data_IF_204142281393
#
_entry.id   IF_204142281393
#
_cell.length_a   1.000
_cell.length_b   1.000
_cell.length_c   1.000
_cell.angle_alpha   90.00
_cell.angle_beta   90.00
_cell.angle_gamma   90.00
#
_symmetry.space_group_name_H-M   'P 1'
#
loop_
_entity.id
_entity.type
_entity.pdbx_description
1 polymer ?
#
# COMPACT_ATOMS: atom_id res chain seq x y z
N UNK A 1 5.65 21.74 0.44
CA UNK A 1 6.12 20.03 0.36
C UNK A 1 7.16 19.69 0.10
N UNK A 2 8.22 20.27 -0.89
CA UNK A 2 9.32 19.43 -1.14
C UNK A 2 10.48 19.92 0.46
N UNK A 3 10.53 21.31 0.54
CA UNK A 3 11.22 21.20 2.06
C UNK A 3 10.39 20.33 3.28
N UNK A 4 9.17 20.31 3.44
CA UNK A 4 8.83 19.99 4.50
C UNK A 4 9.45 17.68 4.48
N UNK A 5 9.22 17.25 3.11
CA UNK A 5 9.49 16.03 3.06
C UNK A 5 11.30 16.10 3.43
N UNK A 6 11.87 16.84 2.71
CA UNK A 6 13.38 16.56 3.11
C UNK A 6 13.61 17.19 4.41
N UNK A 7 13.21 18.35 4.70
CA UNK A 7 13.66 18.72 6.49
C UNK A 7 12.71 18.01 7.37
N UNK A 8 11.50 17.78 7.45
CA UNK A 8 10.67 17.12 8.74
C UNK A 8 10.24 15.74 8.44
N UNK A 9 10.25 15.11 7.64
CA UNK A 9 10.79 13.84 7.17
C UNK A 9 8.95 13.63 7.14
N UNK A 10 8.00 14.29 6.78
CA UNK A 10 6.74 13.98 6.78
C UNK A 10 6.22 14.27 5.66
N UNK A 11 5.38 13.64 5.15
CA UNK A 11 4.38 12.83 3.89
C UNK A 11 3.27 13.59 4.16
N UNK A 12 2.85 15.03 4.16
CA UNK A 12 1.43 15.38 4.07
C UNK A 12 0.11 14.90 3.30
N UNK A 13 0.63 14.41 2.34
CA UNK A 13 0.08 13.88 1.16
C UNK A 13 0.37 12.26 1.12
N UNK A 14 0.78 11.63 1.93
CA UNK A 14 0.37 10.02 2.44
C UNK A 14 1.21 9.39 1.05
N UNK A 15 1.77 9.84 0.35
CA UNK A 15 2.45 9.42 -1.25
C UNK A 15 3.15 8.67 -0.78
N UNK A 16 3.98 8.92 0.45
CA UNK A 16 5.27 8.43 0.58
C UNK A 16 6.01 7.19 1.38
N UNK A 17 5.37 6.10 1.22
CA UNK A 17 5.45 5.07 2.34
C UNK A 17 6.62 5.19 3.80
N UNK A 18 7.59 5.41 3.37
CA UNK A 18 8.47 5.80 4.41
C UNK A 18 8.50 6.85 5.20
N UNK A 19 7.63 7.36 4.91
CA UNK A 19 7.00 9.20 5.72
C UNK A 19 5.52 8.97 6.31
N UNK A 20 4.57 7.94 5.33
CA UNK A 20 3.55 7.76 6.06
C UNK A 20 3.49 6.78 7.50
N UNK A 21 3.04 7.53 8.86
CA UNK A 21 2.85 7.04 9.87
C UNK A 21 1.49 6.49 10.28
N UNK A 22 1.70 5.23 10.45
CA UNK A 22 0.10 4.36 11.25
C UNK A 22 -0.11 5.24 12.65
N UNK A 23 -1.17 5.31 13.41
CA UNK A 23 -1.27 6.09 14.36
C UNK A 23 -2.61 5.48 15.06
N UNK A 24 -2.29 5.12 16.43
CA UNK A 24 -3.43 4.46 17.48
C UNK A 24 -4.16 5.63 17.86
N UNK A 25 -5.26 6.07 17.88
CA UNK A 25 -5.94 6.95 18.72
C UNK A 25 -6.56 6.30 19.99
N UNK A 26 -6.81 7.58 20.31
CA UNK A 26 -8.06 7.40 21.88
C UNK A 26 -8.95 6.58 21.64
N UNK A 27 -9.55 6.36 20.27
CA UNK A 27 -10.94 5.16 20.27
C UNK A 27 -10.29 4.05 21.06
N UNK A 28 -8.71 3.66 21.16
CA UNK A 28 -8.27 2.05 20.96
C UNK A 28 -8.94 1.68 22.43
N UNK A 29 -9.24 0.62 22.39
CA UNK A 29 -10.31 -0.28 23.65
C UNK A 29 -8.98 -1.71 24.75
N UNK A 30 -7.45 -1.34 24.24
CA UNK A 30 -6.67 -2.32 24.07
C UNK A 30 -6.97 -3.62 24.03
N UNK A 31 -7.58 -4.53 22.93
CA UNK A 31 -8.26 -5.55 22.77
C UNK A 31 -7.03 -6.60 22.43
N UNK A 32 -6.17 -6.17 21.89
CA UNK A 32 -4.71 -6.83 21.35
C UNK A 32 -5.16 -7.63 19.67
N UNK A 33 -6.18 -7.04 19.15
CA UNK A 33 -6.35 -7.62 17.96
C UNK A 33 -5.57 -6.69 16.54
N UNK A 34 -4.70 -6.03 16.71
CA UNK A 34 -3.89 -5.02 16.28
C UNK A 34 -2.38 -6.17 16.32
N UNK A 35 -2.26 -6.37 17.54
CA UNK A 35 -0.83 -7.38 18.07
C UNK A 35 -0.80 -8.28 17.61
N UNK A 36 -1.99 -9.16 17.04
CA UNK A 36 -2.02 -10.45 16.75
C UNK A 36 -1.28 -10.79 15.72
N UNK A 37 -2.40 -9.85 14.98
CA UNK A 37 -1.80 -9.61 13.19
C UNK A 37 -0.36 -9.12 12.82
N UNK A 38 0.21 -8.15 13.48
CA UNK A 38 1.44 -7.73 13.08
C UNK A 38 2.30 -8.87 12.71
N UNK A 39 2.89 -8.52 11.65
CA UNK A 39 3.95 -9.81 11.30
C UNK A 39 5.73 -9.57 11.78
N UNK A 40 5.52 -8.32 12.51
CA UNK A 40 6.82 -7.64 12.92
C UNK A 40 6.63 -7.63 14.44
N UNK A 41 5.67 -7.99 14.70
CA UNK A 41 5.73 -7.79 16.66
C UNK A 41 5.84 -5.91 16.71
N UNK A 42 5.76 -5.23 16.30
CA UNK A 42 5.97 -3.94 15.69
C UNK A 42 4.73 -2.69 16.94
N UNK A 43 4.09 -3.11 17.87
CA UNK A 43 2.54 -2.94 18.60
C UNK A 43 2.97 -3.28 19.72
N UNK A 44 2.95 -2.61 20.73
CA UNK A 44 3.19 -2.16 22.29
C UNK A 44 1.90 -1.87 22.93
N UNK A 45 1.44 -2.52 23.84
CA UNK A 45 0.19 -1.71 24.89
C UNK A 45 -0.09 -2.87 26.02
N UNK A 46 -0.70 -2.67 27.04
CA UNK A 46 -1.16 -3.48 28.20
C UNK A 46 -2.91 -3.87 27.85
N UNK A 47 -3.27 -4.28 29.10
CA UNK A 47 -4.92 -5.25 28.25
C UNK A 47 -5.75 -3.50 28.76
N UNK A 48 -6.46 -3.24 27.90
CA UNK A 48 -7.65 -2.23 27.92
C UNK A 48 -6.15 -0.49 28.42
N UNK A 49 -5.33 -1.08 27.50
CA UNK A 49 -4.61 0.47 27.76
C UNK A 49 -4.27 0.84 26.03
N UNK A 50 -4.11 1.90 25.70
CA UNK A 50 -3.93 2.46 24.42
C UNK A 50 -2.51 1.67 23.90
N UNK A 51 -2.71 1.04 22.85
CA UNK A 51 -1.72 -0.03 22.15
C UNK A 51 -0.54 1.73 21.11
N UNK A 52 0.76 1.38 20.91
CA UNK A 52 1.32 1.89 19.89
C UNK A 52 1.95 1.14 19.24
N UNK A 53 2.30 1.88 17.55
CA UNK A 53 3.32 1.81 16.82
C UNK A 53 4.54 2.12 16.64
N UNK A 54 5.29 0.93 16.92
CA UNK A 54 6.73 1.56 16.54
C UNK A 54 7.50 1.92 14.99
N UNK A 55 6.68 2.82 14.38
CA UNK A 55 6.89 2.97 13.20
C UNK A 55 8.34 2.55 12.70
N UNK A 56 8.91 3.23 12.93
CA UNK A 56 10.56 2.40 12.81
C UNK A 56 10.78 0.99 12.11
N UNK A 57 10.25 0.21 12.84
CA UNK A 57 10.10 -1.37 12.98
C UNK A 57 8.64 -1.34 11.52
N UNK A 58 7.70 -0.90 11.56
CA UNK A 58 6.58 -1.28 10.81
C UNK A 58 6.56 -0.92 9.52
N UNK A 59 6.42 -1.76 9.03
CA UNK A 59 6.66 -2.74 7.38
C UNK A 59 5.25 -1.49 6.70
N UNK A 60 4.50 -1.17 7.57
CA UNK A 60 2.70 -0.37 6.54
C UNK A 60 1.96 -1.20 6.37
N UNK A 61 1.99 -2.66 6.49
CA UNK A 61 1.00 -3.62 5.66
C UNK A 61 -0.11 -3.57 6.25
N UNK A 62 -0.62 -2.64 6.81
CA UNK A 62 -2.66 -2.14 7.29
C UNK A 62 -3.11 -3.43 7.74
N UNK A 63 -2.55 -4.47 8.18
CA UNK A 63 -3.38 -5.63 8.42
C UNK A 63 -4.11 -5.24 9.86
N UNK A 64 -3.28 -4.45 10.41
CA UNK A 64 -3.97 -3.72 12.17
C UNK A 64 -5.09 -3.19 11.83
N UNK A 65 -4.88 -2.44 10.99
CA UNK A 65 -5.97 -1.76 10.45
C UNK A 65 -7.27 -2.10 10.06
N UNK A 66 -7.40 -3.20 9.72
CA UNK A 66 -8.92 -4.10 9.04
C UNK A 66 -8.56 -4.72 10.46
N UNK A 67 -8.14 -5.22 11.07
CA UNK A 67 -8.28 -6.14 12.35
C UNK A 67 -9.14 -5.42 13.51
N UNK A 68 -8.86 -4.12 13.61
CA UNK A 68 -9.17 -2.86 14.24
C UNK A 68 -10.81 -3.06 14.58
N UNK A 69 -11.60 -3.30 15.51
CA UNK A 69 -12.97 -3.59 15.78
C UNK A 69 -13.79 -2.27 15.98
N UNK A 70 -12.80 -1.13 15.71
CA UNK A 70 -13.29 0.19 16.61
C UNK A 70 -12.74 1.42 15.74
N UNK A 71 -12.37 1.18 14.66
CA UNK A 71 -11.65 2.21 13.45
C UNK A 71 -10.61 2.92 14.51
N UNK A 72 -9.57 2.67 15.56
CA UNK A 72 -8.61 3.05 16.52
C UNK A 72 -7.44 3.74 15.68
N UNK A 73 -7.22 2.80 14.43
CA UNK A 73 -5.92 3.27 13.69
C UNK A 73 -5.69 3.60 12.55
N UNK A 74 -5.24 5.25 12.24
CA UNK A 74 -5.46 5.98 11.34
C UNK A 74 -4.25 5.77 10.47
N UNK A 75 -4.41 6.01 8.90
CA UNK A 75 -3.29 6.42 7.78
C UNK A 75 -3.17 7.44 7.41
N UNK A 76 -2.30 7.62 6.33
CA UNK A 76 -2.25 9.30 5.93
C UNK A 76 -3.97 9.32 4.59
N UNK A 77 -4.41 10.42 4.95
CA UNK A 77 -5.42 10.44 4.26
C UNK A 77 -5.15 11.47 3.34
N UNK A 78 -5.64 11.38 1.49
CA UNK A 78 -5.42 12.08 0.86
C UNK A 78 -6.16 12.79 0.14
N UNK A 79 -7.28 12.73 0.34
CA UNK A 79 -8.64 13.25 0.14
C UNK A 79 -9.08 14.23 -0.34
N UNK A 80 -8.44 15.36 1.18
CA UNK A 80 -8.49 16.45 0.59
C UNK A 80 -7.56 17.26 -0.24
N UNK A 81 -6.56 16.51 -0.70
CA UNK A 81 -5.30 16.94 -1.61
C UNK A 81 -6.03 16.55 -3.18
N UNK A 82 -6.46 15.72 -3.12
CA UNK A 82 -7.29 14.99 -4.35
C UNK A 82 -8.16 15.95 -4.64
N UNK A 83 -9.31 16.48 -3.88
CA UNK A 83 -10.23 17.38 -3.96
C UNK A 83 -9.48 18.48 -4.24
N UNK A 84 -8.58 19.16 -3.36
CA UNK A 84 -8.14 20.07 -3.86
C UNK A 84 -7.35 20.51 -5.59
N UNK A 85 -7.08 19.21 -6.06
CA UNK A 85 -6.20 19.00 -7.16
C UNK A 85 -7.64 18.76 -8.54
N UNK A 86 -8.64 18.19 -7.77
CA UNK A 86 -9.86 18.31 -8.90
C UNK A 86 -10.24 20.01 -8.88
N UNK A 87 -10.62 20.60 -8.01
CA UNK A 87 -11.19 22.20 -7.83
C UNK A 87 -9.76 22.73 -8.67
N UNK A 88 -8.91 22.61 -8.70
CA UNK A 88 -7.66 23.41 -9.45
C UNK A 88 -7.59 23.66 -10.59
N UNK A 89 -7.99 25.19 -11.55
CA UNK A 89 -8.20 25.22 -12.78
C UNK A 89 -6.96 25.02 -13.26
N UNK A 90 -6.87 24.27 -14.81
CA UNK A 90 -5.86 23.76 -15.47
C UNK A 90 -4.83 22.86 -14.71
N UNK A 91 -5.22 22.21 -13.47
CA UNK A 91 -4.84 20.73 -13.34
C UNK A 91 -4.94 19.43 -14.34
N UNK A 92 -4.06 18.35 -14.77
CA UNK A 92 -4.55 17.60 -15.26
C UNK A 92 -4.47 16.50 -14.27
N UNK A 93 -5.53 15.74 -13.83
CA UNK A 93 -5.20 14.65 -12.73
C UNK A 93 -5.72 13.34 -13.49
N UNK A 94 -5.01 12.35 -13.17
CA UNK A 94 -5.18 11.27 -13.69
C UNK A 94 -5.06 10.33 -12.15
N UNK A 95 -6.10 9.60 -12.54
CA UNK A 95 -5.90 8.48 -11.58
C UNK A 95 -5.81 6.92 -12.15
N UNK A 96 -4.98 6.33 -11.43
CA UNK A 96 -4.61 4.88 -11.41
C UNK A 96 -4.73 3.92 -10.49
N UNK A 97 -6.14 3.09 -11.05
CA UNK A 97 -6.93 1.89 -10.05
C UNK A 97 -6.17 0.72 -9.98
N UNK A 98 -5.81 0.29 -8.61
CA UNK A 98 -5.22 -1.04 -8.51
C UNK A 98 -6.04 -2.66 -8.43
N UNK A 99 -5.77 -3.24 -9.08
CA UNK A 99 -6.48 -4.20 -9.58
C UNK A 99 -7.60 -5.21 -8.80
N UNK A 100 -7.25 -5.19 -7.42
CA UNK A 100 -8.14 -5.40 -6.52
C UNK A 100 -9.12 -4.52 -5.89
N UNK A 101 -9.23 -3.22 -6.26
CA UNK A 101 -10.11 -2.24 -5.82
C UNK A 101 -11.52 -2.23 -6.30
N UNK A 102 -11.33 -2.66 -8.15
CA UNK A 102 -12.51 -2.97 -8.96
C UNK A 102 -13.26 -4.05 -8.42
N UNK A 103 -13.20 -5.08 -7.32
CA UNK A 103 -13.73 -6.18 -6.90
C UNK A 103 -13.70 -5.96 -5.19
N UNK A 104 -13.50 -5.20 -4.46
CA UNK A 104 -13.97 -5.17 -3.31
C UNK A 104 -14.62 -3.63 -2.61
N UNK A 105 -14.62 -2.57 -3.91
CA UNK A 105 -14.77 -1.29 -3.23
C UNK A 105 -16.07 -0.97 -3.81
N UNK A 106 -17.36 -2.35 -4.10
CA UNK A 106 -18.02 -2.60 -4.19
C UNK A 106 -19.38 -2.98 -3.04
N UNK A 107 -18.36 -3.43 -2.11
CA UNK A 107 -18.96 -4.15 -0.92
C UNK A 107 -19.30 -2.35 0.05
N UNK A 108 -18.88 -1.09 0.19
CA UNK A 108 -18.91 -0.05 0.48
C UNK A 108 -20.38 0.65 0.69
N UNK A 109 -21.02 -0.14 -1.14
CA UNK A 109 -22.10 0.72 -1.61
C UNK A 109 -23.23 -0.41 -1.89
N UNK A 110 -23.26 -1.53 -0.60
CA UNK A 110 -23.99 -2.75 -0.91
C UNK A 110 -23.76 -3.78 -2.23
N UNK A 111 -23.09 -3.80 -2.63
CA UNK A 111 -23.15 -4.67 -3.63
C UNK A 111 -22.09 -5.71 -3.13
N UNK A 112 -22.80 -7.55 -3.92
CA UNK A 112 -21.76 -8.54 -3.41
C UNK A 112 -20.53 -8.37 -3.33
N UNK A 113 -19.93 -9.14 -2.17
CA UNK A 113 -18.58 -9.49 -2.52
C UNK A 113 -17.81 -10.16 -3.41
N UNK A 114 -16.71 -9.48 -4.77
CA UNK A 114 -16.40 -10.06 -5.35
C UNK A 114 -17.13 -9.88 -7.00
N UNK A 115 -18.06 -8.88 -7.12
CA UNK A 115 -18.61 -8.10 -7.77
C UNK A 115 -17.64 -7.23 -8.40
N UNK A 116 -17.33 -7.12 -9.85
CA UNK A 116 -16.65 -6.43 -10.79
C UNK A 116 -17.14 -5.08 -11.24
N UNK A 117 -17.08 -3.96 -10.83
CA UNK A 117 -17.29 -3.10 -10.44
C UNK A 117 -16.47 -1.58 -11.55
N UNK A 118 -15.81 -1.92 -11.94
CA UNK A 118 -14.68 -1.56 -13.02
C UNK A 118 -15.28 -0.07 -13.80
N UNK A 119 -16.40 -0.92 -14.56
CA UNK A 119 -16.82 0.32 -15.03
C UNK A 119 -17.74 1.69 -14.41
N UNK A 120 -18.59 0.77 -13.32
CA UNK A 120 -18.88 1.71 -12.28
C UNK A 120 -17.90 2.66 -12.14
N UNK A 121 -16.77 2.00 -11.33
CA UNK A 121 -15.79 3.00 -11.00
C UNK A 121 -15.61 4.51 -11.65
N UNK A 122 -14.84 3.66 -13.08
CA UNK A 122 -14.23 4.48 -14.35
C UNK A 122 -15.67 5.81 -14.17
N UNK A 123 -16.83 5.46 -14.01
CA UNK A 123 -17.72 6.51 -14.96
C UNK A 123 -18.00 7.07 -13.27
N UNK A 124 -17.76 6.62 -12.23
CA UNK A 124 -17.88 7.98 -11.11
C UNK A 124 -16.22 8.48 -10.80
N UNK A 125 -15.57 8.38 -11.28
CA UNK A 125 -13.96 8.88 -11.29
C UNK A 125 -14.57 9.98 -12.04
N UNK A 126 -14.65 9.55 -13.52
CA UNK A 126 -15.15 11.06 -14.03
C UNK A 126 -16.16 11.88 -13.64
N UNK A 127 -17.00 11.34 -13.28
CA UNK A 127 -18.21 11.80 -13.09
C UNK A 127 -17.45 13.24 -11.99
N UNK A 128 -16.45 12.58 -10.94
CA UNK A 128 -16.37 13.95 -9.89
C UNK A 128 -15.15 14.55 -10.41
N UNK A 129 -14.42 14.73 -11.96
CA UNK A 129 -13.94 15.79 -12.70
C UNK A 129 -12.35 14.61 -12.89
N UNK A 130 -12.52 13.49 -12.62
CA UNK A 130 -10.59 13.42 -13.28
C UNK A 130 -10.21 12.80 -14.73
N UNK A 131 -9.58 13.81 -15.38
CA UNK A 131 -9.51 13.99 -16.45
C UNK A 131 -8.87 12.80 -17.18
N UNK A 132 -8.28 11.37 -16.74
CA UNK A 132 -8.13 10.16 -17.37
C UNK A 132 -7.57 8.85 -16.20
N UNK A 133 -8.30 8.27 -16.65
CA UNK A 133 -8.39 6.68 -15.23
C UNK A 133 -7.62 5.71 -15.90
N UNK A 134 -6.76 5.70 -15.85
CA UNK A 134 -5.83 3.95 -15.89
C UNK A 134 -6.00 2.62 -14.84
N UNK A 135 -5.92 2.03 -15.86
CA UNK A 135 -5.62 0.44 -14.51
C UNK A 135 -4.19 -0.16 -14.43
N UNK A 136 -4.01 -0.28 -13.39
CA UNK A 136 -2.72 -0.55 -13.09
C UNK A 136 -2.34 -2.05 -13.05
N UNK A 137 -3.66 -2.95 -14.06
CA UNK A 137 -3.04 -4.37 -14.51
C UNK A 137 -1.97 -4.16 -15.72
N UNK A 138 -2.67 -2.50 -16.49
CA UNK A 138 -1.76 -2.66 -18.03
C UNK A 138 -0.28 -3.01 -17.73
N UNK A 139 0.24 -1.93 -16.50
CA UNK A 139 1.59 -1.83 -15.98
C UNK A 139 2.19 -3.15 -15.39
N UNK A 140 0.98 -3.60 -14.36
CA UNK A 140 1.35 -5.22 -14.06
C UNK A 140 1.89 -6.06 -15.15
N UNK A 141 1.21 -6.11 -16.27
CA UNK A 141 1.31 -6.76 -17.30
C UNK A 141 3.04 -6.81 -17.87
N UNK A 142 3.56 -5.03 -17.84
CA UNK A 142 4.40 -4.98 -18.13
C UNK A 142 5.69 -5.46 -16.82
N UNK A 143 4.87 -5.74 -15.93
CA UNK A 143 6.04 -5.99 -14.65
C UNK A 143 6.32 -7.59 -15.18
N UNK A 144 5.26 -8.40 -15.20
CA UNK A 144 5.57 -9.65 -15.50
C UNK A 144 6.37 -9.97 -16.76
N UNK A 145 6.25 -8.69 -18.00
CA UNK A 145 7.22 -8.68 -19.32
C UNK A 145 9.01 -8.94 -18.30
N UNK A 146 8.81 -7.88 -17.38
CA UNK A 146 10.36 -7.94 -16.82
C UNK A 146 10.90 -8.78 -16.37
N UNK A 147 9.92 -9.37 -15.02
CA UNK A 147 10.39 -9.94 -13.88
C UNK A 147 10.41 -11.25 -14.25
N UNK A 148 9.07 -12.24 -15.31
CA UNK A 148 10.05 -12.76 -16.22
C UNK A 148 10.79 -13.29 -17.30
N UNK A 149 11.15 -12.55 -18.04
CA UNK A 149 12.49 -12.55 -18.82
C UNK A 149 13.70 -12.38 -17.44
N UNK A 150 13.85 -11.58 -16.87
CA UNK A 150 14.70 -11.63 -15.62
C UNK A 150 14.52 -13.41 -14.99
N UNK A 151 13.53 -13.55 -14.68
CA UNK A 151 13.58 -14.92 -14.30
C UNK A 151 14.08 -16.29 -15.43
N UNK A 152 13.98 -16.09 -16.70
CA UNK A 152 14.29 -16.79 -17.58
C UNK A 152 15.71 -16.80 -17.61
N UNK A 153 16.63 -15.58 -17.62
CA UNK A 153 17.54 -15.47 -17.89
C UNK A 153 18.47 -15.60 -16.87
N UNK A 154 17.64 -15.69 -15.26
CA UNK A 154 18.62 -16.51 -14.37
C UNK A 154 18.54 -17.78 -14.11
N UNK A 155 17.23 -18.34 -14.84
CA UNK A 155 17.31 -19.74 -14.64
C UNK A 155 18.40 -20.38 -15.93
N UNK A 156 18.25 -19.77 -17.06
CA UNK A 156 18.78 -20.37 -18.11
C UNK A 156 20.47 -20.35 -17.74
N UNK A 157 21.19 -19.28 -16.94
CA UNK A 157 22.84 -19.51 -16.54
C UNK A 157 22.67 -20.12 -15.51
N UNK A 158 21.86 -20.64 -14.71
CA UNK A 158 22.01 -21.82 -14.00
C UNK A 158 21.60 -23.15 -14.58
N UNK A 159 21.13 -23.78 -15.13
CA UNK A 159 20.77 -24.93 -16.14
C UNK A 159 22.54 -25.11 -16.90
N UNK A 160 22.99 -23.96 -17.25
CA UNK A 160 24.32 -23.67 -18.01
C UNK A 160 25.12 -23.95 -16.71
N UNK A 161 25.28 -23.99 -15.86
CA UNK A 161 26.13 -24.17 -14.79
C UNK A 161 26.80 -23.13 -14.09
N UNK A 162 26.82 -22.11 -14.19
CA UNK A 162 26.39 -20.75 -13.58
C UNK A 162 25.83 -20.33 -12.09
N UNK A 163 26.65 -20.76 -11.15
CA UNK A 163 25.96 -20.54 -10.50
C UNK A 163 25.70 -19.40 -9.55
N UNK A 164 26.45 -17.87 -10.26
CA UNK A 164 26.01 -16.77 -9.83
C UNK A 164 24.28 -16.16 -9.98
N UNK A 165 23.76 -17.14 -10.73
CA UNK A 165 22.61 -16.68 -11.02
C UNK A 165 21.92 -16.72 -9.58
N UNK A 166 21.71 -15.70 -8.68
CA UNK A 166 21.21 -15.82 -7.34
C UNK A 166 19.56 -16.12 -7.14
N UNK A 167 19.01 -17.55 -6.58
CA UNK A 167 17.94 -18.26 -6.86
C UNK A 167 17.80 -18.57 -5.55
N UNK A 168 16.72 -18.40 -4.90
CA UNK A 168 15.16 -18.17 -5.58
C UNK A 168 15.29 -16.37 -5.74
N UNK A 169 14.30 -16.05 -7.21
CA UNK A 169 14.35 -14.60 -7.68
C UNK A 169 12.74 -14.94 -6.63
N UNK A 170 12.79 -13.35 -6.29
CA UNK A 170 11.84 -12.92 -5.09
C UNK A 170 10.88 -11.42 -5.43
N UNK A 171 9.82 -11.60 -5.75
CA UNK A 171 8.75 -10.21 -6.27
C UNK A 171 9.33 -8.85 -5.28
N UNK A 172 8.99 -8.11 -6.25
CA UNK A 172 9.26 -6.52 -5.84
C UNK A 172 8.08 -5.77 -5.75
N UNK A 173 7.46 -6.15 -6.36
CA UNK A 173 5.99 -5.18 -6.03
C UNK A 173 5.22 -5.25 -5.03
N UNK A 174 5.38 -6.05 -3.97
CA UNK A 174 5.18 -5.56 -2.50
C UNK A 174 5.69 -4.57 -1.56
N UNK A 175 5.54 -3.56 -1.20
CA UNK A 175 6.29 -2.07 -0.75
C UNK A 175 5.98 -3.01 0.76
N UNK A 176 5.39 -3.50 1.60
CA UNK A 176 5.45 -3.91 2.82
C UNK A 176 6.46 -4.95 2.81
N UNK A 177 6.75 -5.87 1.73
CA UNK A 177 7.49 -6.87 2.03
C UNK A 177 9.28 -6.21 1.50
N UNK A 178 9.00 -5.72 0.50
CA UNK A 178 10.00 -4.77 0.54
C UNK A 178 11.13 -4.19 1.79
N UNK A 179 10.07 -2.92 2.48
CA UNK A 179 10.44 -2.68 4.01
C UNK A 179 10.82 -4.00 4.81
N UNK A 180 10.21 -5.00 4.56
CA UNK A 180 10.17 -6.22 5.41
C UNK A 180 11.74 -6.82 5.43
N UNK A 181 11.96 -6.79 3.61
CA UNK A 181 13.54 -7.69 3.28
C UNK A 181 14.15 -6.75 3.68
N UNK A 182 14.20 -5.19 3.53
CA UNK A 182 15.27 -4.55 3.66
C UNK A 182 15.81 -4.48 5.43
N UNK A 183 14.74 -4.48 6.45
CA UNK A 183 14.62 -4.11 7.69
C UNK A 183 15.22 -5.41 8.61
N UNK A 184 15.04 -6.80 7.73
CA UNK A 184 15.49 -7.76 8.67
C UNK A 184 15.88 -9.19 7.80
N UNK A 185 16.64 -8.83 6.49
CA UNK A 185 17.46 -9.24 5.47
C UNK A 185 18.22 -8.58 4.75
N UNK A 186 19.04 -7.60 5.24
CA UNK A 186 19.73 -6.40 3.98
C UNK A 186 20.60 -7.08 3.51
N UNK A 187 20.98 -8.28 4.10
CA UNK A 187 21.76 -9.18 2.95
C UNK A 187 21.54 -9.84 1.66
N UNK A 188 20.09 -9.97 1.79
CA UNK A 188 19.38 -10.69 0.95
C UNK A 188 19.36 -9.68 -0.99
#
# INVERSE_FOLDING_TARGET
EIEEHIEEHKCYAGECPQLTKLRITDKCIGCHACTRVCPVDCISGGIKEQHEINNNRCTHCGQCIVACPVSAITEGDNTFKFLRDLATPKRIVITQIAPAVRVTIGEAFGFEPGENLEKKLVEALKRLGVDYVFDTTWAADLTIMEEAAELKNRLERHFNGDASGKLPLLTSCCPAWLKFKEQNYPDM
#
